data_IF_934542401580
#
_entry.id   IF_934542401580
#
_cell.length_a   1.000
_cell.length_b   1.000
_cell.length_c   1.000
_cell.angle_alpha   90.00
_cell.angle_beta   90.00
_cell.angle_gamma   90.00
#
_symmetry.space_group_name_H-M   'P 1'
#
loop_
_entity.id
_entity.type
_entity.pdbx_description
1 polymer ?
#
# COMPACT_ATOMS: atom_id res chain seq x y z
N UNK A 1 8.61 2.76 6.14
CA UNK A 1 8.87 2.15 6.36
C UNK A 1 9.91 2.59 7.61
N UNK A 2 9.79 2.49 8.92
CA UNK A 2 10.64 2.68 9.99
C UNK A 2 11.02 0.96 10.42
N UNK A 3 12.52 1.23 11.37
CA UNK A 3 13.37 -0.14 11.97
C UNK A 3 14.19 0.29 12.96
N UNK A 4 13.72 -0.55 14.16
CA UNK A 4 15.02 -0.20 15.02
C UNK A 4 15.19 -1.50 15.68
N UNK A 5 16.33 -2.06 15.99
CA UNK A 5 16.53 -3.21 16.98
C UNK A 5 17.00 -2.40 18.40
N UNK A 6 16.02 -2.95 19.00
CA UNK A 6 16.00 -2.89 20.73
C UNK A 6 16.03 -3.83 21.42
N UNK A 7 16.88 -3.80 22.58
CA UNK A 7 16.82 -4.50 24.08
C UNK A 7 16.14 -3.96 24.64
N UNK A 8 15.12 -4.68 25.46
CA UNK A 8 13.97 -4.04 26.36
C UNK A 8 14.73 -5.45 27.52
N UNK A 9 14.84 -4.54 28.93
CA UNK A 9 15.39 -5.67 30.21
C UNK A 9 13.44 -5.60 30.72
N UNK A 10 12.25 -5.07 30.03
CA UNK A 10 11.05 -5.77 30.68
C UNK A 10 9.83 -5.69 29.92
N UNK A 11 8.78 -5.54 30.16
CA UNK A 11 7.86 -4.90 29.30
C UNK A 11 8.18 -3.48 29.24
N UNK A 12 8.49 -2.97 27.96
CA UNK A 12 9.23 -1.76 28.29
C UNK A 12 7.82 -1.22 26.72
N UNK A 13 7.39 0.04 27.16
CA UNK A 13 6.86 1.27 25.71
C UNK A 13 8.12 1.68 25.24
N UNK A 14 7.94 1.25 23.86
CA UNK A 14 9.12 1.94 23.08
C UNK A 14 8.34 3.12 22.25
N UNK A 15 8.50 4.33 22.33
CA UNK A 15 8.22 5.82 21.75
C UNK A 15 8.61 6.02 20.52
N UNK A 16 8.39 6.16 19.39
CA UNK A 16 8.81 6.77 18.09
C UNK A 16 7.95 8.21 18.24
N UNK A 17 8.92 8.92 17.84
CA UNK A 17 8.65 10.73 17.40
C UNK A 17 7.82 10.56 15.78
N UNK A 18 6.93 9.75 15.64
CA UNK A 18 6.67 9.83 14.43
C UNK A 18 4.81 9.96 14.34
N UNK A 19 4.37 10.87 13.83
CA UNK A 19 3.09 11.39 13.73
C UNK A 19 2.19 10.05 13.63
N UNK A 20 1.10 9.72 14.40
CA UNK A 20 0.02 8.52 14.65
C UNK A 20 -0.99 9.53 13.68
N UNK A 21 -0.86 8.17 12.34
CA UNK A 21 -1.94 8.33 11.29
C UNK A 21 -2.52 6.92 11.19
N UNK A 22 -4.10 6.93 10.67
CA UNK A 22 -4.51 5.75 10.77
C UNK A 22 -3.70 4.87 8.87
N UNK A 23 -3.54 3.76 9.38
CA UNK A 23 -2.69 3.01 8.30
C UNK A 23 -1.37 2.24 8.96
N UNK A 24 -0.93 2.81 10.08
CA UNK A 24 0.27 2.27 10.67
C UNK A 24 -0.12 1.00 11.44
N UNK A 25 1.07 0.28 10.50
CA UNK A 25 1.50 -1.46 11.32
C UNK A 25 2.35 -1.68 11.75
N UNK A 26 2.86 -2.02 12.66
CA UNK A 26 3.73 -2.31 13.89
C UNK A 26 3.96 -3.95 13.72
N UNK A 27 5.37 -4.48 13.50
CA UNK A 27 6.09 -5.75 13.75
C UNK A 27 6.73 -5.41 15.00
N UNK A 28 7.38 -6.95 15.77
CA UNK A 28 7.93 -7.30 16.79
C UNK A 28 8.67 -8.60 15.99
N UNK A 29 9.70 -8.76 15.16
CA UNK A 29 10.28 -9.81 14.72
C UNK A 29 8.98 -10.81 14.07
N UNK A 30 8.89 -9.93 12.75
CA UNK A 30 7.71 -10.13 11.58
C UNK A 30 6.47 -10.53 12.17
N UNK A 31 6.40 -10.41 13.52
CA UNK A 31 4.57 -10.69 14.20
C UNK A 31 4.00 -9.37 14.23
N UNK A 32 3.28 -8.75 13.56
CA UNK A 32 1.75 -8.22 13.75
C UNK A 32 1.87 -7.76 15.07
N UNK A 33 1.14 -6.52 15.80
CA UNK A 33 1.53 -6.52 16.90
C UNK A 33 0.47 -4.46 16.48
N UNK A 34 -0.03 -4.42 18.47
CA UNK A 34 -0.85 -2.89 17.77
C UNK A 34 0.26 -1.89 18.16
N UNK A 35 -0.39 -0.81 17.39
CA UNK A 35 0.55 0.44 17.03
C UNK A 35 -0.60 1.11 17.73
N UNK A 36 0.16 1.63 19.03
CA UNK A 36 -0.73 2.70 20.63
C UNK A 36 -0.15 4.15 19.82
N UNK A 37 -1.38 4.93 19.58
CA UNK A 37 -1.46 6.61 19.38
C UNK A 37 -1.02 7.07 21.46
N UNK A 38 0.36 7.58 20.87
CA UNK A 38 0.39 8.00 22.10
C UNK A 38 1.15 9.61 22.10
N UNK A 39 1.00 9.89 23.51
CA UNK A 39 1.25 11.84 23.39
C UNK A 39 0.49 12.53 22.57
N UNK A 40 -0.50 11.92 22.67
CA UNK A 40 -1.58 12.58 21.63
C UNK A 40 -1.38 12.84 20.22
N UNK A 41 -0.44 12.21 19.50
CA UNK A 41 -0.17 12.78 18.24
C UNK A 41 0.85 11.63 17.55
N UNK A 42 1.35 10.77 18.49
CA UNK A 42 2.47 9.78 18.09
C UNK A 42 2.46 8.40 18.45
N UNK A 43 2.74 7.32 17.70
CA UNK A 43 3.07 6.17 18.06
C UNK A 43 3.96 5.61 18.99
N UNK A 44 3.75 4.45 19.24
CA UNK A 44 4.11 3.55 20.08
C UNK A 44 3.65 1.98 20.26
N UNK A 45 4.85 1.55 20.68
CA UNK A 45 4.10 0.33 21.50
C UNK A 45 4.71 -0.74 22.28
N UNK A 46 4.51 -1.82 22.80
CA UNK A 46 4.87 -2.16 23.88
C UNK A 46 6.06 -3.44 23.28
N UNK A 47 7.23 -3.59 24.13
CA UNK A 47 7.85 -4.70 23.35
C UNK A 47 8.36 -5.24 24.87
N UNK A 48 8.20 -6.16 24.65
CA UNK A 48 8.94 -7.69 25.81
C UNK A 48 10.12 -7.47 26.11
N UNK A 49 10.85 -8.27 27.09
CA UNK A 49 11.75 -8.53 27.74
C UNK A 49 12.55 -9.39 26.65
N UNK A 50 14.06 -8.79 26.12
CA UNK A 50 14.30 -9.42 24.90
C UNK A 50 15.50 -8.40 24.39
N UNK A 51 15.85 -8.92 22.94
CA UNK A 51 16.20 -8.38 21.70
C UNK A 51 15.23 -8.52 20.83
N UNK A 52 15.17 -7.79 19.93
CA UNK A 52 13.40 -7.53 19.52
C UNK A 52 13.93 -6.60 18.00
N UNK A 53 13.80 -7.47 16.77
CA UNK A 53 13.39 -5.81 15.45
C UNK A 53 12.20 -5.47 15.43
N UNK A 54 12.08 -4.28 15.49
CA UNK A 54 10.85 -3.65 15.42
C UNK A 54 10.55 -2.92 14.60
N UNK A 55 9.46 -3.15 13.78
CA UNK A 55 9.43 -2.21 12.27
C UNK A 55 8.00 -1.46 12.46
N UNK A 56 7.58 -0.53 11.78
CA UNK A 56 6.52 0.36 11.30
C UNK A 56 6.55 0.55 9.91
N UNK A 57 5.22 -0.21 9.50
CA UNK A 57 4.70 0.34 7.93
C UNK A 57 3.97 1.13 8.16
N UNK A 58 3.75 1.88 7.09
CA UNK A 58 2.92 2.96 6.52
C UNK A 58 1.94 2.69 5.31
N UNK A 59 0.59 1.73 5.87
CA UNK A 59 -0.45 1.52 4.55
C UNK A 59 -1.65 1.73 4.59
N UNK A 60 -1.97 3.05 4.41
CA UNK A 60 -3.24 3.62 4.57
C UNK A 60 -4.33 2.92 3.24
N UNK A 61 -5.43 2.69 3.95
CA UNK A 61 -6.44 1.85 3.09
C UNK A 61 -6.52 2.67 1.77
N UNK A 62 -6.49 4.05 2.11
CA UNK A 62 -7.31 4.83 0.67
C UNK A 62 -6.00 4.70 -0.49
N UNK A 63 -4.44 4.34 -0.16
CA UNK A 63 -3.48 4.26 -0.96
C UNK A 63 -3.83 2.88 -2.32
N UNK A 64 -4.26 1.85 -1.56
CA UNK A 64 -4.79 0.51 -2.08
C UNK A 64 -5.79 0.55 -3.04
N UNK A 65 -7.10 1.29 -2.06
CA UNK A 65 -8.24 1.45 -3.17
C UNK A 65 -7.77 2.67 -4.51
N UNK A 66 -7.13 3.29 -3.77
CA UNK A 66 -6.53 4.34 -5.21
C UNK A 66 -5.52 3.84 -6.58
N UNK A 67 -4.63 2.58 -5.78
CA UNK A 67 -3.77 1.71 -6.70
C UNK A 67 -4.52 0.81 -7.44
N UNK A 68 -5.57 0.52 -6.80
CA UNK A 68 -6.45 -0.80 -7.75
C UNK A 68 -7.42 -0.04 -8.65
N UNK A 69 -7.94 1.02 -8.22
CA UNK A 69 -9.03 2.35 -9.01
C UNK A 69 -8.29 2.36 -10.38
N UNK A 70 -7.30 3.15 -10.06
CA UNK A 70 -6.16 3.69 -11.37
C UNK A 70 -6.02 2.26 -12.42
N UNK A 71 -5.72 1.43 -11.44
CA UNK A 71 -5.45 0.36 -12.33
C UNK A 71 -6.27 0.13 -13.48
N UNK A 72 -7.52 -0.33 -12.87
CA UNK A 72 -9.04 -0.63 -13.41
C UNK A 72 -9.14 0.00 -14.21
N UNK A 73 -9.17 1.45 -13.79
CA UNK A 73 -9.24 2.52 -15.01
C UNK A 73 -8.31 2.80 -16.45
N UNK A 74 -7.06 2.49 -15.98
CA UNK A 74 -6.32 2.46 -17.10
C UNK A 74 -6.47 1.62 -18.40
N UNK A 75 -6.84 -0.17 -17.43
CA UNK A 75 -6.80 -0.75 -18.22
C UNK A 75 -7.80 -1.13 -18.90
N UNK A 76 -9.21 -0.52 -18.52
CA UNK A 76 -10.35 0.47 -19.36
C UNK A 76 -10.11 1.49 -20.59
N UNK A 77 -9.44 2.11 -20.70
CA UNK A 77 -8.88 2.87 -21.17
C UNK A 77 -8.01 2.80 -22.27
N UNK A 78 -7.00 2.05 -22.08
CA UNK A 78 -6.25 0.92 -23.27
C UNK A 78 -7.20 -0.20 -24.08
N UNK A 79 -8.25 -0.99 -23.32
CA UNK A 79 -8.72 -1.69 -24.16
C UNK A 79 -9.66 -1.21 -24.89
N UNK A 80 -10.31 0.40 -24.17
CA UNK A 80 -11.05 0.76 -25.54
C UNK A 80 -10.34 1.26 -26.48
N UNK A 81 -9.25 2.18 -26.46
CA UNK A 81 -8.63 2.39 -27.30
C UNK A 81 -8.25 1.22 -28.59
N UNK A 82 -7.29 0.01 -28.04
CA UNK A 82 -7.38 -0.97 -28.50
C UNK A 82 -8.53 -1.31 -29.27
N UNK A 83 -9.37 -1.66 -28.65
CA UNK A 83 -10.63 -2.10 -29.49
C UNK A 83 -11.59 -1.16 -30.29
N UNK A 84 -11.48 0.26 -30.56
CA UNK A 84 -11.51 1.24 -32.01
C UNK A 84 -10.79 0.76 -32.43
N UNK A 85 -9.64 0.80 -32.25
CA UNK A 85 -8.17 0.80 -33.15
C UNK A 85 -8.43 -0.61 -34.52
N UNK A 86 -8.92 -1.97 -33.55
CA UNK A 86 -9.26 -3.00 -33.99
C UNK A 86 -10.47 -3.12 -35.19
N UNK A 87 -11.81 -2.06 -34.12
CA UNK A 87 -13.12 -1.94 -35.29
C UNK A 87 -12.66 -1.48 -36.60
N UNK A 88 -12.02 -0.38 -36.33
CA UNK A 88 -11.63 0.96 -37.83
C UNK A 88 -10.92 -0.14 -38.38
N UNK A 89 -10.09 -0.67 -38.22
CA UNK A 89 -9.07 -1.60 -39.23
C UNK A 89 -9.89 -2.60 -39.91
N UNK A 90 -10.62 -2.92 -39.32
CA UNK A 90 -12.03 -4.02 -39.63
C UNK A 90 -12.39 -3.40 -40.65
N UNK A 91 -13.09 -2.22 -40.67
CA UNK A 91 -14.26 -1.83 -41.53
C UNK A 91 -13.17 -1.00 -42.62
N UNK A 92 -12.06 -0.53 -42.60
CA UNK A 92 -10.73 0.07 -44.02
C UNK A 92 -10.55 -1.52 -44.73
N UNK A 93 -10.37 -2.42 -43.93
CA UNK A 93 -10.66 -3.73 -44.94
C UNK A 93 -11.71 -4.36 -45.81
N UNK A 94 -12.77 -4.03 -44.85
CA UNK A 94 -14.13 -4.51 -45.29
C UNK A 94 -14.19 -3.45 -46.61
N UNK A 95 -14.35 -1.98 -46.43
CA UNK A 95 -14.37 -1.50 -47.87
C UNK A 95 -13.13 -1.20 -48.83
N UNK A 96 -12.33 -1.57 -48.81
CA UNK A 96 -11.33 -2.34 -49.71
C UNK A 96 -11.28 -3.39 -50.54
N UNK A 97 -12.31 -4.19 -50.23
CA UNK A 97 -12.21 -5.42 -50.77
C UNK A 97 -14.33 -5.45 -51.53
N UNK A 98 -15.10 -4.42 -50.46
CA UNK A 98 -16.09 -4.07 -52.11
C UNK A 98 -15.62 -3.42 -53.13
N UNK A 99 -14.18 -2.94 -52.91
CA UNK A 99 -14.52 -2.41 -54.31
C UNK A 99 -13.07 -2.06 -55.02
N UNK A 100 -12.92 -3.60 -54.95
CA UNK A 100 -11.90 -4.31 -55.58
C UNK A 100 -12.39 -5.33 -56.55
#
# INVERSE_FOLDING_TARGET
>A
MLEADVTANGNNFLFFGTTYLPGWKAYIDGSETKVHKTNYGFIGLVVPKGKHKVEFIYEPKGFEIGKDLSLALNLLLFGGIAAVFFINKKNSRKVKLENA
#
